data_IF_620877668663
#
_entry.id   IF_620877668663
#
_cell.length_a   1.000
_cell.length_b   1.000
_cell.length_c   1.000
_cell.angle_alpha   90.00
_cell.angle_beta   90.00
_cell.angle_gamma   90.00
#
_symmetry.space_group_name_H-M   'P 1'
#
loop_
_entity.id
_entity.type
_entity.pdbx_description
1 polymer ?
#
# COMPACT_ATOMS: atom_id res chain seq x y z
N UNK A 1 -30.83 -0.29 23.05
CA UNK A 1 -29.84 0.16 21.72
C UNK A 1 -29.11 -0.46 21.97
N UNK A 2 -28.50 -0.84 20.55
CA UNK A 2 -26.79 -0.83 20.51
C UNK A 2 -25.97 -0.68 20.55
N UNK A 3 -25.15 -1.00 20.93
CA UNK A 3 -23.42 -0.18 21.85
C UNK A 3 -22.41 -0.77 21.01
N UNK A 4 -21.33 0.10 21.14
CA UNK A 4 -20.31 -0.17 20.85
C UNK A 4 -19.35 -1.13 21.46
N UNK A 5 -19.72 -1.13 22.59
CA UNK A 5 -19.44 -2.59 23.70
C UNK A 5 -19.95 -3.75 23.04
N UNK A 6 -21.00 -3.90 22.34
CA UNK A 6 -21.61 -5.26 22.41
C UNK A 6 -21.27 -5.74 20.63
N UNK A 7 -20.54 -4.29 19.71
CA UNK A 7 -19.57 -4.46 18.85
C UNK A 7 -18.33 -5.55 18.97
N UNK A 8 -17.98 -5.03 20.06
CA UNK A 8 -16.50 -5.26 20.61
C UNK A 8 -16.34 -6.82 21.13
N UNK A 9 -17.83 -6.92 21.81
CA UNK A 9 -18.02 -8.22 22.78
C UNK A 9 -18.43 -9.47 21.50
N UNK A 10 -19.19 -9.21 20.40
CA UNK A 10 -19.35 -9.88 19.17
C UNK A 10 -17.80 -10.08 18.32
N UNK A 11 -16.75 -10.01 18.98
CA UNK A 11 -15.21 -10.11 18.35
C UNK A 11 -15.04 -8.81 17.08
N UNK A 12 -16.00 -8.26 17.14
CA UNK A 12 -15.39 -7.28 15.39
C UNK A 12 -14.18 -6.43 15.65
N UNK A 13 -13.65 -6.15 14.70
CA UNK A 13 -12.13 -5.60 14.33
C UNK A 13 -11.83 -5.21 13.48
N UNK A 14 -11.19 -4.60 12.90
CA UNK A 14 -10.42 -4.77 11.94
C UNK A 14 -10.02 -5.85 10.78
N UNK A 15 -10.32 -6.07 9.52
CA UNK A 15 -10.44 -7.32 9.39
C UNK A 15 -10.85 -8.51 9.50
N UNK A 16 -12.01 -7.99 10.16
CA UNK A 16 -13.47 -9.20 10.30
C UNK A 16 -13.76 -9.20 8.98
N UNK A 17 -14.11 -10.22 8.53
CA UNK A 17 -15.05 -10.86 7.73
C UNK A 17 -16.42 -11.06 8.16
N UNK A 18 -17.52 -10.39 7.10
CA UNK A 18 -18.42 -10.06 7.28
C UNK A 18 -19.42 -11.68 7.02
N UNK A 19 -20.37 -11.92 7.46
CA UNK A 19 -20.98 -13.26 7.29
C UNK A 19 -21.63 -13.22 6.22
N UNK A 20 -21.58 -14.62 4.89
CA UNK A 20 -21.65 -14.58 3.56
C UNK A 20 -22.89 -14.13 3.26
N UNK A 21 -24.32 -14.14 4.00
CA UNK A 21 -25.39 -13.51 3.83
C UNK A 21 -25.37 -12.09 3.40
N UNK A 22 -25.18 -11.77 4.87
CA UNK A 22 -24.73 -10.19 5.05
C UNK A 22 -23.88 -9.56 3.54
N UNK A 23 -22.46 -10.07 3.21
CA UNK A 23 -21.97 -9.82 2.51
C UNK A 23 -22.35 -10.11 1.17
N UNK A 24 -23.43 -10.59 0.68
CA UNK A 24 -23.77 -10.99 -0.55
C UNK A 24 -25.22 -9.79 -0.80
N UNK A 25 -25.84 -9.84 0.34
CA UNK A 25 -26.75 -8.51 0.46
C UNK A 25 -26.71 -7.07 0.36
N UNK A 26 -25.22 -7.29 0.95
CA UNK A 26 -24.67 -6.04 0.60
C UNK A 26 -24.23 -5.37 -0.81
N UNK A 27 -23.48 -6.39 -1.00
CA UNK A 27 -22.65 -6.84 -2.40
C UNK A 27 -23.70 -6.23 -3.91
N UNK A 28 -24.74 -6.79 -3.65
CA UNK A 28 -26.04 -6.84 -4.63
C UNK A 28 -26.73 -5.52 -4.30
N UNK A 29 -27.04 -4.78 -3.22
CA UNK A 29 -26.94 -3.08 -3.09
C UNK A 29 -26.29 -2.38 -3.20
N UNK A 30 -24.69 -2.77 -3.42
CA UNK A 30 -23.93 -1.53 -3.67
C UNK A 30 -23.33 -2.16 -5.37
N UNK A 31 -24.16 -3.06 -5.98
CA UNK A 31 -24.13 -3.08 -7.29
C UNK A 31 -22.93 -3.95 -7.74
N UNK A 32 -21.90 -4.61 -6.64
CA UNK A 32 -20.82 -5.35 -6.85
C UNK A 32 -21.18 -6.93 -6.95
N UNK A 33 -21.60 -7.47 -8.47
CA UNK A 33 -21.77 -8.17 -8.62
C UNK A 33 -20.95 -9.28 -8.91
N UNK A 34 -21.10 -10.56 -8.32
CA UNK A 34 -19.98 -11.87 -8.20
C UNK A 34 -19.07 -11.20 -6.62
N UNK A 35 -18.83 -10.57 -5.88
CA UNK A 35 -18.34 -10.22 -4.78
C UNK A 35 -19.06 -11.47 -3.63
N UNK A 36 -18.35 -12.57 -3.18
CA UNK A 36 -18.56 -13.33 -2.11
C UNK A 36 -18.73 -12.54 -0.65
N UNK A 37 -17.51 -12.06 -0.90
CA UNK A 37 -16.86 -11.97 0.99
C UNK A 37 -17.07 -10.34 1.10
N UNK A 38 -16.91 -10.19 2.28
CA UNK A 38 -16.59 -8.44 2.94
C UNK A 38 -16.07 -8.62 3.47
N UNK A 39 -15.19 -7.79 4.01
CA UNK A 39 -14.25 -7.15 5.26
C UNK A 39 -13.97 -5.90 5.74
N UNK A 40 -13.79 -5.83 6.65
CA UNK A 40 -13.88 -4.39 7.72
C UNK A 40 -12.57 -3.67 7.32
N UNK A 41 -12.66 -2.49 6.96
CA UNK A 41 -11.45 -1.33 6.89
C UNK A 41 -11.21 -0.35 7.66
N UNK A 42 -12.19 -0.07 8.46
CA UNK A 42 -11.80 1.00 9.30
C UNK A 42 -11.21 -0.02 10.81
N UNK A 43 -10.55 1.07 11.30
CA UNK A 43 -9.47 1.06 12.35
C UNK A 43 -9.96 0.16 13.79
N UNK A 44 -9.67 -0.51 14.77
CA UNK A 44 -10.20 -0.97 15.47
C UNK A 44 -10.85 -0.19 16.43
N UNK A 45 -10.54 0.93 16.62
CA UNK A 45 -10.90 2.00 17.68
C UNK A 45 -12.52 2.73 16.61
N UNK A 46 -12.56 2.73 15.78
CA UNK A 46 -13.60 3.07 14.86
C UNK A 46 -14.77 2.06 14.79
N UNK A 47 -13.99 0.75 14.61
CA UNK A 47 -15.04 -0.66 14.50
C UNK A 47 -15.53 -0.67 16.14
N UNK A 48 -14.83 -0.54 17.32
CA UNK A 48 -15.63 -0.65 18.84
C UNK A 48 -16.15 1.00 19.55
N UNK A 49 -16.02 2.40 18.73
CA UNK A 49 -16.09 2.76 19.59
C UNK A 49 -17.77 3.06 20.35
N UNK A 50 -17.59 3.41 21.10
CA UNK A 50 -18.68 3.28 22.46
C UNK A 50 -20.26 3.82 21.66
N UNK A 51 -20.16 5.03 20.88
CA UNK A 51 -21.15 5.89 20.53
C UNK A 51 -21.26 5.45 19.24
N UNK A 52 -22.89 4.79 18.79
CA UNK A 52 -23.16 4.45 17.76
C UNK A 52 -23.79 5.73 16.61
N UNK A 53 -23.70 7.25 17.50
CA UNK A 53 -24.66 8.27 16.72
C UNK A 53 -23.03 8.95 16.53
N UNK A 54 -22.39 9.11 17.39
CA UNK A 54 -20.72 9.74 17.06
C UNK A 54 -20.01 9.15 15.57
N UNK A 55 -20.13 7.77 16.01
CA UNK A 55 -19.47 7.23 14.60
C UNK A 55 -20.43 5.32 14.36
N UNK A 56 -21.46 6.53 13.13
CA UNK A 56 -22.27 5.35 12.90
C UNK A 56 -22.07 4.26 12.00
N UNK A 57 -20.72 4.56 11.05
CA UNK A 57 -20.51 3.34 10.44
C UNK A 57 -19.16 2.67 10.13
N UNK A 58 -19.05 1.20 9.78
CA UNK A 58 -17.57 1.38 9.24
C UNK A 58 -17.52 0.81 8.24
N UNK A 59 -16.28 1.14 7.50
CA UNK A 59 -16.16 0.79 5.96
C UNK A 59 -15.32 0.13 5.38
N UNK A 60 -16.19 -1.18 4.25
CA UNK A 60 -16.20 -2.77 4.25
C UNK A 60 -15.72 -2.44 2.61
N UNK A 61 -14.66 -3.55 2.82
CA UNK A 61 -14.84 -3.63 0.80
C UNK A 61 -15.35 -4.86 0.50
N UNK A 62 -15.50 -5.89 -0.78
CA UNK A 62 -16.48 -6.36 -1.28
C UNK A 62 -14.98 -7.27 -1.99
N UNK A 63 -14.75 -8.32 -1.77
CA UNK A 63 -13.89 -9.27 -2.33
C UNK A 63 -14.35 -10.28 -3.15
N UNK A 64 -13.67 -10.52 -4.30
CA UNK A 64 -14.18 -11.27 -5.11
C UNK A 64 -13.20 -12.94 -5.24
N UNK A 65 -13.75 -13.68 -5.52
CA UNK A 65 -12.73 -15.04 -5.61
C UNK A 65 -12.38 -15.27 -6.87
N UNK A 66 -10.97 -15.99 -7.12
CA UNK A 66 -10.27 -15.85 -7.71
C UNK A 66 -9.67 -17.48 -7.85
N UNK A 67 -9.27 -18.12 -9.17
CA UNK A 67 -8.64 -19.12 -8.82
C UNK A 67 -7.14 -19.54 -8.76
N UNK A 68 -6.38 -17.89 -8.53
CA UNK A 68 -5.09 -18.08 -8.00
C UNK A 68 -4.98 -16.49 -8.39
N UNK A 69 -3.50 -16.71 -7.65
CA UNK A 69 -3.56 -15.07 -7.97
C UNK A 69 -2.52 -14.57 -8.54
N UNK A 70 -2.60 -13.35 -8.99
CA UNK A 70 -1.69 -12.53 -9.97
C UNK A 70 -0.33 -12.00 -9.43
N UNK A 71 0.36 -12.38 -9.29
CA UNK A 71 1.99 -11.49 -8.84
C UNK A 71 2.14 -10.04 -9.08
N UNK A 72 1.97 -10.04 -10.34
CA UNK A 72 1.71 -8.74 -10.80
C UNK A 72 0.72 -7.72 -10.11
N UNK A 73 -0.12 -7.88 -9.25
CA UNK A 73 -1.58 -7.43 -8.67
C UNK A 73 -1.41 -7.51 -6.87
N UNK A 74 -0.67 -8.53 -6.72
CA UNK A 74 -0.25 -8.55 -5.43
C UNK A 74 0.79 -7.92 -4.17
N UNK A 75 0.90 -7.57 -3.10
CA UNK A 75 2.02 -6.29 -2.52
C UNK A 75 1.46 -4.99 -2.79
N UNK A 76 0.32 -4.24 -3.35
CA UNK A 76 0.16 -3.24 -3.71
C UNK A 76 0.75 -2.87 -5.02
N UNK A 77 1.35 -3.93 -5.93
CA UNK A 77 1.97 -3.67 -7.02
C UNK A 77 1.33 -2.25 -8.19
N UNK A 78 -0.59 -3.40 -7.95
CA UNK A 78 -1.69 -2.30 -9.06
C UNK A 78 -2.04 -1.44 -7.65
N UNK A 79 -2.42 -0.01 -7.98
CA UNK A 79 -3.07 0.45 -7.37
C UNK A 79 -4.82 0.26 -7.54
N UNK A 80 -5.13 -0.37 -8.44
CA UNK A 80 -6.13 -0.57 -9.22
C UNK A 80 -7.24 -1.99 -9.05
N UNK A 81 -6.17 -2.91 -8.67
CA UNK A 81 -6.77 -4.39 -7.96
C UNK A 81 -5.69 -4.88 -7.13
N UNK A 82 -5.88 -5.41 -6.36
CA UNK A 82 -5.04 -6.08 -5.21
C UNK A 82 -5.49 -7.64 -5.32
N UNK A 83 -4.38 -8.79 -5.34
CA UNK A 83 -4.59 -10.10 -5.35
C UNK A 83 -4.51 -10.11 -3.40
N UNK A 84 -5.08 -11.22 -2.87
CA UNK A 84 -4.31 -11.37 -1.49
C UNK A 84 -4.83 -13.23 -1.13
N UNK A 85 -4.43 -13.47 -0.32
CA UNK A 85 -4.44 -14.86 0.29
C UNK A 85 -5.36 -14.68 1.49
N UNK A 86 -6.36 -15.65 1.52
CA UNK A 86 -7.20 -15.75 2.74
C UNK A 86 -7.03 -17.57 2.97
N UNK A 87 -8.07 -17.57 4.10
CA UNK A 87 -7.48 -19.07 4.87
C UNK A 87 -8.84 -19.59 5.35
N UNK A 88 -9.08 -20.69 4.60
CA UNK A 88 -10.50 -21.66 5.34
C UNK A 88 -10.04 -22.65 5.99
N UNK A 89 -9.60 -22.32 7.02
CA UNK A 89 -8.88 -23.13 7.86
C UNK A 89 -7.38 -23.42 7.31
N UNK A 90 -6.59 -24.21 6.73
CA UNK A 90 -6.26 -24.95 6.05
C UNK A 90 -5.79 -24.71 4.79
N UNK A 91 -6.75 -24.40 4.13
CA UNK A 91 -7.23 -24.16 2.98
C UNK A 91 -6.64 -22.64 1.86
N UNK A 92 -5.99 -22.63 1.30
CA UNK A 92 -5.55 -21.15 0.43
C UNK A 92 -6.76 -20.80 0.05
N UNK A 93 -7.55 -20.07 -0.32
CA UNK A 93 -7.93 -19.23 -0.74
C UNK A 93 -7.94 -17.83 -1.79
N UNK A 94 -7.78 -17.34 -2.76
CA UNK A 94 -7.26 -16.41 -3.41
C UNK A 94 -8.13 -15.05 -3.82
N UNK A 95 -8.52 -14.15 -3.15
CA UNK A 95 -8.90 -13.11 -3.80
C UNK A 95 -8.78 -11.96 -4.06
N UNK A 96 -9.73 -10.98 -5.03
CA UNK A 96 -9.29 -9.75 -5.81
C UNK A 96 -10.15 -8.88 -4.79
N UNK A 97 -9.90 -7.65 -4.79
CA UNK A 97 -10.18 -6.42 -4.23
C UNK A 97 -9.98 -5.28 -5.08
N UNK A 98 -10.69 -4.43 -4.76
CA UNK A 98 -10.63 -2.88 -5.89
C UNK A 98 -11.08 -2.15 -4.73
N UNK A 99 -10.14 -0.86 -4.98
CA UNK A 99 -10.01 -0.04 -3.61
C UNK A 99 -10.97 0.76 -4.14
N UNK A 100 -12.25 0.94 -5.20
CA UNK A 100 -13.15 1.58 -4.70
C UNK A 100 -14.75 1.15 -4.71
N UNK A 101 -14.17 -0.73 -4.70
CA UNK A 101 -15.25 -1.53 -4.57
C UNK A 101 -15.70 -1.81 -2.89
N UNK A 102 -16.59 -0.36 -1.99
CA UNK A 102 -16.21 -0.31 -0.89
C UNK A 102 -17.55 0.44 -0.50
N UNK A 103 -18.28 0.16 0.83
CA UNK A 103 -19.11 1.22 1.40
C UNK A 103 -19.09 0.90 2.80
N UNK A 104 -19.70 2.29 3.31
CA UNK A 104 -20.17 2.39 4.30
C UNK A 104 -21.25 1.22 5.16
N UNK A 105 -21.67 0.47 6.02
CA UNK A 105 -22.65 -0.14 7.23
C UNK A 105 -22.45 0.50 8.32
N UNK A 106 -23.70 0.73 8.50
CA UNK A 106 -23.91 1.19 10.12
C UNK A 106 -23.55 -0.07 10.96
N UNK A 107 -23.39 0.65 12.24
CA UNK A 107 -22.75 -0.25 12.95
C UNK A 107 -23.49 -1.05 14.00
N UNK A 108 -24.87 -0.64 13.99
CA UNK A 108 -25.99 -1.51 14.89
C UNK A 108 -25.90 -2.92 14.12
N UNK A 109 -25.98 -3.09 12.65
CA UNK A 109 -25.97 -4.37 12.24
C UNK A 109 -24.86 -4.98 12.96
N UNK A 110 -23.67 -4.64 13.08
CA UNK A 110 -22.51 -5.25 14.10
C UNK A 110 -23.05 -5.95 15.29
N UNK A 111 -23.74 -4.92 16.33
CA UNK A 111 -23.85 -5.00 17.19
C UNK A 111 -24.86 -6.60 17.36
N UNK A 112 -25.58 -7.06 16.53
CA UNK A 112 -26.63 -7.89 16.46
C UNK A 112 -25.88 -9.45 15.79
N UNK A 113 -24.88 -8.95 14.64
CA UNK A 113 -23.86 -9.96 14.32
C UNK A 113 -22.70 -10.25 15.17
N UNK A 114 -22.40 -11.74 13.95
CA UNK A 114 -21.04 -12.23 14.51
C UNK A 114 -19.97 -12.06 13.44
N UNK A 115 -18.55 -11.86 13.77
CA UNK A 115 -17.61 -11.93 12.20
C UNK A 115 -17.88 -13.32 11.75
N UNK A 116 -17.24 -13.56 10.66
CA UNK A 116 -17.30 -14.70 9.54
C UNK A 116 -16.00 -15.10 10.40
N UNK A 117 -16.16 -16.38 10.92
CA UNK A 117 -14.68 -16.99 11.78
C UNK A 117 -14.21 -18.30 10.75
N UNK A 118 -14.86 -18.44 9.75
CA UNK A 118 -14.51 -19.88 8.77
C UNK A 118 -13.43 -19.00 8.11
N UNK A 119 -13.37 -17.74 7.17
CA UNK A 119 -12.14 -17.34 6.68
C UNK A 119 -11.21 -16.21 7.54
N UNK A 120 -10.01 -16.26 7.54
CA UNK A 120 -9.27 -15.33 7.21
C UNK A 120 -7.90 -14.88 7.00
N UNK A 121 -7.26 -13.76 7.23
CA UNK A 121 -6.27 -13.33 6.26
C UNK A 121 -5.23 -12.76 7.50
N UNK A 122 -4.03 -13.54 6.67
CA UNK A 122 -2.69 -12.86 8.13
C UNK A 122 -2.36 -11.82 8.17
N UNK A 123 -1.76 -11.51 9.64
CA UNK A 123 -1.62 -10.20 9.91
C UNK A 123 -1.23 -8.98 9.10
N UNK A 124 0.60 -9.83 8.30
CA UNK A 124 1.12 -8.97 7.31
C UNK A 124 -0.01 -8.57 5.61
N UNK A 125 -0.54 -9.82 5.57
CA UNK A 125 -1.76 -9.30 4.66
C UNK A 125 -2.84 -8.30 4.64
N UNK A 126 -3.07 -8.34 6.22
CA UNK A 126 -4.38 -7.57 6.36
C UNK A 126 -3.63 -5.62 6.48
N UNK A 127 -1.99 -5.49 7.00
CA UNK A 127 -1.75 -4.44 6.98
C UNK A 127 -1.36 -4.43 5.35
N UNK A 128 -0.91 -4.61 4.80
CA UNK A 128 -0.95 -4.46 3.24
C UNK A 128 -2.17 -4.10 2.94
N UNK A 129 -3.51 -4.51 2.99
CA UNK A 129 -4.52 -4.38 2.27
C UNK A 129 -4.88 -2.98 2.87
N UNK A 130 -4.95 -2.78 4.19
CA UNK A 130 -5.19 -1.38 4.71
C UNK A 130 -4.18 0.05 4.23
N UNK A 131 -2.69 -0.38 4.15
CA UNK A 131 -1.97 0.31 3.56
C UNK A 131 -2.81 0.70 1.98
N UNK A 132 -3.08 -0.14 1.41
CA UNK A 132 -3.20 -0.02 -0.17
C UNK A 132 -4.57 0.86 0.03
N UNK A 133 -5.40 0.36 0.53
CA UNK A 133 -6.61 1.62 0.19
C UNK A 133 -6.35 2.60 1.03
N UNK A 134 -5.47 3.33 1.57
CA UNK A 134 -4.56 4.39 2.49
C UNK A 134 -3.49 4.93 1.62
N UNK A 135 -2.97 4.19 0.65
CA UNK A 135 -2.25 4.33 -0.95
C UNK A 135 -3.27 5.22 -1.27
N UNK A 136 -4.57 4.93 -1.59
CA UNK A 136 -5.38 5.86 -2.97
C UNK A 136 -6.05 7.32 -2.22
N UNK A 137 -5.37 8.19 -0.67
CA UNK A 137 -5.09 8.78 -0.11
C UNK A 137 -3.76 9.96 -0.31
N UNK A 138 -2.92 9.27 -0.04
CA UNK A 138 -1.67 9.53 0.35
C UNK A 138 -0.94 9.20 -0.43
N UNK A 139 -1.31 8.79 -1.24
CA UNK A 139 -0.06 8.53 -3.19
C UNK A 139 0.08 9.80 -3.46
N UNK A 140 1.56 10.03 -3.23
CA UNK A 140 1.26 11.57 -4.23
C UNK A 140 1.15 11.49 -5.73
N UNK A 141 0.75 12.53 -5.91
CA UNK A 141 0.15 13.11 -7.46
C UNK A 141 1.77 13.29 -8.25
N UNK A 142 2.43 12.42 -8.45
CA UNK A 142 3.99 12.94 -9.54
C UNK A 142 2.83 13.66 -10.90
N UNK A 143 3.83 14.69 -11.10
CA UNK A 143 3.32 15.17 -12.83
C UNK A 143 3.56 13.94 -14.33
N UNK A 144 2.10 13.85 -14.93
CA UNK A 144 2.07 12.82 -16.10
C UNK A 144 3.30 13.14 -16.91
N UNK A 145 4.02 14.41 -17.11
CA UNK A 145 5.22 14.33 -18.19
C UNK A 145 6.33 13.83 -17.18
N UNK A 146 6.68 13.48 -16.21
CA UNK A 146 7.70 13.21 -15.42
C UNK A 146 7.49 11.61 -15.54
N UNK A 147 6.61 11.68 -15.02
CA UNK A 147 5.56 9.35 -15.28
C UNK A 147 6.06 8.97 -16.38
N UNK A 148 5.63 9.91 -17.72
CA UNK A 148 6.19 9.54 -19.11
C UNK A 148 7.62 9.56 -19.60
N UNK A 149 8.59 9.94 -18.97
CA UNK A 149 9.75 10.37 -19.22
C UNK A 149 10.68 9.41 -18.24
N UNK A 150 10.26 8.86 -17.11
CA UNK A 150 10.44 7.78 -16.33
C UNK A 150 10.18 6.73 -17.20
N UNK A 151 9.19 6.17 -17.46
CA UNK A 151 8.51 4.90 -17.83
C UNK A 151 9.92 4.13 -18.94
N UNK A 152 10.34 5.28 -19.41
CA UNK A 152 11.47 4.85 -20.21
C UNK A 152 12.78 4.16 -19.72
N UNK A 153 12.84 3.98 -18.46
CA UNK A 153 13.63 3.20 -17.48
C UNK A 153 13.17 2.10 -16.59
N UNK A 154 11.67 2.34 -16.90
CA UNK A 154 11.01 1.31 -16.21
C UNK A 154 11.30 -0.37 -15.90
N UNK A 155 12.08 -0.58 -16.82
CA UNK A 155 12.56 -2.12 -17.17
C UNK A 155 14.25 -2.11 -16.16
N UNK A 156 14.94 -1.23 -16.49
CA UNK A 156 16.23 -1.27 -15.71
C UNK A 156 16.16 -0.78 -14.13
N UNK A 157 14.82 -0.19 -13.86
CA UNK A 157 14.90 0.07 -12.49
C UNK A 157 14.45 -1.01 -11.85
N UNK A 158 12.88 -1.95 -12.29
CA UNK A 158 12.45 -2.89 -11.78
C UNK A 158 13.71 -4.25 -11.65
N UNK A 159 14.70 -4.14 -12.70
CA UNK A 159 15.76 -5.36 -12.25
C UNK A 159 16.70 -4.40 -11.67
N UNK A 160 16.81 -3.21 -11.21
CA UNK A 160 17.57 -2.93 -10.30
C UNK A 160 17.19 -3.08 -8.61
N UNK A 161 15.83 -2.91 -8.54
CA UNK A 161 14.70 -2.74 -7.65
C UNK A 161 14.79 -4.47 -6.72
N UNK A 162 14.78 -5.68 -8.42
CA UNK A 162 14.70 -6.40 -7.70
C UNK A 162 16.23 -7.30 -7.40
N UNK A 163 17.30 -7.04 -7.62
CA UNK A 163 18.43 -7.29 -7.16
C UNK A 163 18.95 -6.18 -5.87
N UNK A 164 18.48 -5.06 -5.57
CA UNK A 164 19.43 -4.14 -4.61
C UNK A 164 18.05 -3.34 -3.67
N UNK A 165 16.69 -3.91 -4.10
CA UNK A 165 15.36 -3.04 -3.80
C UNK A 165 15.38 -3.59 -2.55
N UNK A 166 15.69 -4.54 -1.39
CA UNK A 166 15.25 -5.04 -0.19
C UNK A 166 16.58 -4.36 0.72
N UNK A 167 17.58 -3.43 -0.03
CA UNK A 167 18.33 -2.32 0.99
C UNK A 167 17.51 -1.06 1.48
N UNK A 168 16.78 -0.69 0.88
CA UNK A 168 16.16 0.40 0.09
C UNK A 168 15.03 0.42 1.23
N UNK A 169 14.43 1.08 2.48
CA UNK A 169 13.32 1.12 3.29
C UNK A 169 12.63 2.38 2.33
N UNK A 170 12.84 3.62 2.08
CA UNK A 170 12.10 4.63 1.05
C UNK A 170 13.21 5.08 0.14
N UNK A 171 12.46 5.35 -1.54
CA UNK A 171 13.11 5.88 -2.49
C UNK A 171 12.25 7.23 -2.10
N UNK A 172 12.68 8.37 -1.68
CA UNK A 172 12.34 9.80 -1.69
C UNK A 172 13.07 10.63 -3.24
N UNK A 173 12.24 11.45 -3.46
CA UNK A 173 12.32 12.35 -4.38
C UNK A 173 11.60 13.85 -4.48
N UNK A 174 12.38 14.59 -5.09
CA UNK A 174 11.59 16.10 -5.12
C UNK A 174 12.34 16.92 -6.21
N UNK A 175 11.00 17.12 -6.96
CA UNK A 175 10.98 18.03 -8.29
C UNK A 175 11.07 19.59 -8.55
N UNK A 176 12.05 19.72 -9.16
CA UNK A 176 11.55 21.39 -9.62
C UNK A 176 11.96 21.83 -10.73
N UNK A 177 10.39 21.97 -11.37
CA UNK A 177 8.78 22.79 -10.70
C UNK A 177 8.88 21.17 -10.21
N UNK A 178 7.80 21.30 -9.18
CA UNK A 178 7.10 20.50 -8.45
C UNK A 178 5.63 19.71 -9.24
N UNK A 179 5.27 20.95 -10.42
CA UNK A 179 3.78 20.93 -10.98
C UNK A 179 4.33 20.03 -12.70
N UNK A 180 2.99 19.92 -13.39
CA UNK A 180 3.27 19.68 -14.62
C UNK A 180 3.51 20.45 -15.15
N UNK A 181 4.69 20.10 -16.56
CA UNK A 181 5.74 21.20 -17.59
C UNK A 181 5.06 20.90 -18.56
N UNK A 182 5.34 21.76 -19.78
CA UNK A 182 5.55 21.35 -20.87
C UNK A 182 6.47 20.79 -21.56
N UNK A 183 6.23 19.60 -22.58
CA UNK A 183 7.08 18.92 -23.51
C UNK A 183 8.57 19.09 -23.65
N UNK A 184 8.66 20.54 -23.55
CA UNK A 184 9.85 21.31 -23.92
C UNK A 184 10.87 21.67 -22.56
N UNK A 185 10.30 21.53 -21.69
CA UNK A 185 10.77 22.33 -20.21
C UNK A 185 11.80 20.74 -19.71
N UNK A 186 12.16 20.82 -18.67
CA UNK A 186 13.20 20.07 -17.63
C UNK A 186 12.39 20.15 -16.40
N UNK A 187 12.46 18.83 -16.32
CA UNK A 187 13.15 19.02 -14.62
C UNK A 187 14.54 18.88 -13.88
N UNK A 188 13.92 18.87 -12.66
CA UNK A 188 15.62 18.92 -11.75
C UNK A 188 14.90 18.07 -10.70
N UNK A 189 15.44 17.05 -10.33
CA UNK A 189 15.15 15.55 -9.48
C UNK A 189 16.36 15.59 -8.28
N UNK A 190 15.81 16.05 -7.07
CA UNK A 190 17.04 15.22 -6.55
C UNK A 190 16.60 13.89 -6.16
N UNK A 191 17.18 13.04 -5.33
CA UNK A 191 16.55 11.56 -5.17
C UNK A 191 17.05 11.54 -3.58
N UNK A 192 16.72 10.69 -2.57
CA UNK A 192 17.32 10.42 -1.46
C UNK A 192 17.10 8.93 -1.57
N UNK A 193 17.62 7.69 -1.07
CA UNK A 193 17.62 6.31 -0.92
C UNK A 193 18.14 6.27 0.65
N UNK A 194 16.33 5.75 1.84
CA UNK A 194 16.61 5.38 2.47
C UNK A 194 17.02 4.52 2.98
N UNK A 195 18.01 3.88 3.78
CA UNK A 195 18.35 2.73 4.19
C UNK A 195 17.85 2.26 5.65
N UNK A 196 17.32 1.21 6.01
CA UNK A 196 17.47 0.94 7.67
C UNK A 196 18.62 0.87 7.94
N UNK A 197 19.40 1.40 9.08
CA UNK A 197 20.73 1.50 10.77
C UNK A 197 21.19 0.32 10.51
N UNK A 198 20.55 -1.30 10.23
CA UNK A 198 21.26 -2.39 10.35
C UNK A 198 21.59 -2.61 8.40
N UNK A 199 21.10 -1.99 7.93
CA UNK A 199 22.25 -2.10 6.07
C UNK A 199 22.91 -1.06 6.38
N UNK A 200 23.51 -0.17 7.29
CA UNK A 200 24.05 1.42 6.92
C UNK A 200 25.24 0.32 8.04
N UNK A 201 25.37 0.12 8.68
CA UNK A 201 26.14 -0.59 10.10
C UNK A 201 26.65 -1.60 9.55
N UNK A 202 26.70 -2.47 8.23
CA UNK A 202 26.99 -3.50 8.03
C UNK A 202 27.35 -3.07 6.73
N UNK A 203 29.28 -2.76 6.65
CA UNK A 203 30.43 -2.12 5.34
C UNK A 203 30.00 -3.09 4.24
N UNK A 204 29.82 -4.11 4.14
CA UNK A 204 28.95 -4.44 2.51
C UNK A 204 27.56 -4.11 2.60
N UNK A 205 27.01 -4.60 3.36
CA UNK A 205 25.76 -3.86 2.69
C UNK A 205 25.47 -2.51 2.43
N UNK A 206 26.33 -2.07 3.06
CA UNK A 206 26.59 -0.10 2.98
C UNK A 206 26.89 0.20 1.48
N UNK A 207 28.26 -0.44 1.13
CA UNK A 207 28.60 -0.20 -0.17
C UNK A 207 27.66 -0.79 -1.10
N UNK A 208 26.92 -2.02 -0.82
CA UNK A 208 25.96 -2.54 -2.25
C UNK A 208 24.94 -0.88 -2.30
N UNK A 209 24.17 -0.85 -0.88
CA UNK A 209 23.45 0.51 -1.19
C UNK A 209 23.86 1.54 -1.77
N UNK A 210 25.13 2.35 -1.53
CA UNK A 210 25.24 3.13 -2.20
C UNK A 210 25.61 2.85 -3.03
N UNK A 211 26.13 1.79 -4.28
CA UNK A 211 26.39 1.56 -5.50
C UNK A 211 25.76 1.44 -6.20
N UNK A 212 24.50 0.81 -5.65
CA UNK A 212 22.45 0.62 -6.19
C UNK A 212 21.87 2.18 -6.16
N UNK A 213 22.39 3.04 -5.77
CA UNK A 213 22.02 4.60 -5.45
C UNK A 213 22.81 5.39 -6.39
N UNK A 214 23.98 4.72 -7.17
CA UNK A 214 24.78 5.42 -8.06
C UNK A 214 24.38 4.65 -9.42
N UNK A 215 23.85 3.08 -9.28
CA UNK A 215 23.17 2.80 -10.46
C UNK A 215 21.65 3.36 -11.18
N UNK A 216 21.02 3.93 -9.98
CA UNK A 216 19.82 4.34 -9.89
C UNK A 216 19.62 6.01 -10.44
N UNK A 217 20.96 6.32 -10.20
CA UNK A 217 21.51 7.89 -10.93
C UNK A 217 21.68 7.90 -12.21
N UNK A 218 22.07 6.75 -12.70
CA UNK A 218 22.58 6.53 -13.87
C UNK A 218 21.66 5.77 -15.15
N UNK A 219 20.73 5.22 -14.00
CA UNK A 219 19.59 5.25 -15.21
C UNK A 219 18.37 6.33 -15.35
N UNK A 220 18.34 7.39 -14.25
CA UNK A 220 17.83 8.54 -13.87
C UNK A 220 18.24 9.27 -15.04
N UNK A 221 19.52 9.75 -15.46
CA UNK A 221 20.53 10.62 -16.06
C UNK A 221 20.10 10.47 -17.20
N UNK A 222 19.86 8.74 -17.69
CA UNK A 222 19.21 8.22 -19.09
C UNK A 222 18.04 8.92 -19.61
N UNK A 223 17.19 9.25 -18.59
CA UNK A 223 15.52 9.99 -18.96
C UNK A 223 15.88 11.22 -19.72
N UNK A 224 15.98 11.79 -21.61
CA UNK A 224 15.61 12.95 -21.75
C UNK A 224 14.36 13.69 -20.51
N UNK A 225 15.00 15.09 -20.42
CA UNK A 225 14.30 16.19 -19.83
C UNK A 225 14.26 16.16 -18.36
N UNK A 226 15.10 15.02 -17.78
CA UNK A 226 15.37 15.36 -16.29
C UNK A 226 16.46 15.19 -16.16
N UNK A 227 16.97 16.71 -15.57
CA UNK A 227 18.04 16.63 -14.69
C UNK A 227 18.07 15.78 -13.52
N UNK A 228 19.42 15.60 -13.08
CA UNK A 228 19.87 15.07 -11.62
C UNK A 228 21.08 16.17 -11.05
N UNK A 229 21.40 17.33 -10.47
CA UNK A 229 22.39 18.10 -10.47
C UNK A 229 23.10 17.24 -8.74
N UNK A 230 23.03 16.89 -8.82
CA UNK A 230 23.59 15.69 -7.25
C UNK A 230 23.69 14.37 -7.62
N UNK A 231 24.02 13.96 -6.84
CA UNK A 231 24.22 12.33 -7.05
C UNK A 231 22.87 11.92 -5.98
N UNK A 232 22.64 10.95 -6.05
CA UNK A 232 21.70 10.22 -5.50
C UNK A 232 22.47 10.01 -4.24
N UNK A 233 21.53 10.89 -3.21
CA UNK A 233 22.00 10.22 -1.39
C UNK A 233 21.77 9.28 -1.14
N UNK A 234 22.61 8.50 -0.57
CA UNK A 234 22.14 7.29 0.22
C UNK A 234 22.78 7.15 1.31
N UNK A 235 21.53 7.05 2.35
CA UNK A 235 21.67 7.17 4.16
C UNK A 235 20.99 6.17 4.74
N UNK A 236 21.45 6.12 6.13
CA UNK A 236 20.15 5.64 7.31
C UNK A 236 19.26 6.52 7.37
N UNK A 237 18.14 5.89 7.77
CA UNK A 237 16.72 6.51 8.57
C UNK A 237 17.25 6.75 9.51
N UNK A 238 18.41 6.89 10.07
CA UNK A 238 19.06 7.89 10.98
C UNK A 238 19.58 8.76 11.28
N UNK A 239 20.61 9.36 9.59
CA UNK A 239 21.12 10.28 9.13
C UNK A 239 20.17 11.44 8.35
N UNK A 240 19.16 10.76 7.54
CA UNK A 240 18.25 11.53 6.82
C UNK A 240 17.29 12.87 7.86
N UNK A 241 17.56 14.25 7.41
CA UNK A 241 16.76 15.05 8.23
C UNK A 241 15.38 15.18 8.42
N UNK A 242 14.43 15.17 9.68
CA UNK A 242 13.28 15.24 9.55
C UNK A 242 12.44 16.26 8.38
N UNK A 243 13.71 17.06 7.89
CA UNK A 243 13.05 18.22 6.99
C UNK A 243 12.79 17.48 5.94
N UNK A 244 13.34 16.73 4.86
CA UNK A 244 13.46 15.98 3.91
C UNK A 244 11.77 15.57 3.73
N UNK A 245 11.02 15.19 5.02
CA UNK A 245 9.47 14.68 5.11
C UNK A 245 8.35 16.03 4.50
N UNK A 246 8.44 17.21 4.64
CA UNK A 246 8.29 18.25 3.82
C UNK A 246 8.52 18.09 2.29
N UNK A 247 9.17 18.22 1.70
CA UNK A 247 9.98 18.50 0.30
C UNK A 247 10.00 17.90 -0.40
N UNK A 248 9.99 16.57 0.12
CA UNK A 248 10.74 14.97 -0.57
C UNK A 248 9.35 14.42 -0.44
N UNK A 249 9.00 13.68 -1.71
CA UNK A 249 8.26 12.42 -1.94
C UNK A 249 8.18 10.83 -2.06
N UNK A 250 7.85 10.31 -1.13
CA UNK A 250 7.93 8.96 -1.33
C UNK A 250 7.58 8.47 -3.23
N UNK A 251 8.64 7.86 -3.88
CA UNK A 251 8.41 7.46 -4.92
C UNK A 251 8.05 6.03 -4.96
N UNK A 252 6.59 6.22 -4.63
CA UNK A 252 5.42 4.78 -4.57
C UNK A 252 5.84 3.91 -5.61
N UNK A 253 6.30 3.86 -6.75
CA UNK A 253 6.54 2.76 -7.47
C UNK A 253 7.15 1.92 -7.12
N UNK A 254 7.87 1.70 -5.86
CA UNK A 254 8.21 0.75 -5.25
C UNK A 254 8.33 0.38 -4.18
N UNK A 255 7.19 1.24 -3.20
CA UNK A 255 6.59 0.81 -2.23
C UNK A 255 6.81 -0.63 -2.03
N UNK A 256 6.01 -1.37 -2.89
CA UNK A 256 5.52 -3.21 -2.77
C UNK A 256 7.20 -3.76 -2.32
N UNK A 257 8.64 -3.24 -2.89
CA UNK A 257 9.68 -3.76 -2.58
C UNK A 257 9.80 -3.33 -0.95
N UNK A 258 10.02 -2.33 -0.61
CA UNK A 258 10.75 -2.04 0.59
C UNK A 258 9.42 -2.38 1.81
N UNK A 259 8.48 -2.96 1.43
CA UNK A 259 7.65 -3.37 2.80
C UNK A 259 7.36 -4.71 3.04
N UNK A 260 8.38 -5.38 1.91
CA UNK A 260 7.95 -7.32 1.88
C UNK A 260 8.20 -7.43 3.34
N UNK A 261 9.15 -6.96 4.04
CA UNK A 261 9.38 -7.30 5.41
C UNK A 261 8.31 -7.15 6.69
N UNK A 262 7.23 -6.39 6.48
CA UNK A 262 5.70 -5.97 7.02
C UNK A 262 4.45 -7.41 6.72
N UNK A 263 5.10 -7.77 5.42
CA UNK A 263 4.65 -9.34 4.84
C UNK A 263 5.05 -10.41 5.51
N UNK A 264 6.24 -10.30 6.35
CA UNK A 264 6.93 -11.72 6.52
C UNK A 264 6.65 -12.00 7.81
N UNK A 265 6.15 -11.08 8.69
CA UNK A 265 5.46 -11.08 10.20
C UNK A 265 4.23 -12.16 10.27
N UNK A 266 4.55 -13.27 9.37
CA UNK A 266 3.45 -14.55 9.84
C UNK A 266 3.99 -15.19 10.78
#
# INVERSE_FOLDING_TARGET
MATGQEVKDNGWRQGSFLPSEMALSLALKHGCQDATHAIVVSQDCDVTYGDLEIEPFVEILFLHPLPSLNHGKTDGKSSRVLHLDAFEGTEQKCLSVQPWNQTRIRRDALAITQPDTSLAIKPGTLRGLIRWVADRYTRTGIPDEFVKRIDKIDDGLKKLMKREGQAFWRILVALDPPDEIDADKNYNLECVCAVWPEVWDDEEKQAKAIKAGEDLGKLIRSCDGISLDREVEVDSTDGIPLSHLHYYRSWDVFNFLSHRDLLKEG
#
